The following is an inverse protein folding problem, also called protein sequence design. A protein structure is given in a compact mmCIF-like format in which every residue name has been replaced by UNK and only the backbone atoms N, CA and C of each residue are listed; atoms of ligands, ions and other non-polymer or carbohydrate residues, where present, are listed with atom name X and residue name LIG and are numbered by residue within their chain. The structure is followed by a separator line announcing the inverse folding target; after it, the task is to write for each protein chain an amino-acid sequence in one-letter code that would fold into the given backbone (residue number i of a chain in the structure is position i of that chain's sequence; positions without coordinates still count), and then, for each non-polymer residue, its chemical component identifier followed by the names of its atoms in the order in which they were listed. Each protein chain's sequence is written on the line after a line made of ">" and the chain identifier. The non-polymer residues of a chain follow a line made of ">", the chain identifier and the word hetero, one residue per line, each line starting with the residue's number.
data_IF_597585408360
#
_entry.id   IF_597585408360
#
_cell.length_a   1.000
_cell.length_b   1.000
_cell.length_c   1.000
_cell.angle_alpha   90.00
_cell.angle_beta   90.00
_cell.angle_gamma   90.00
#
_symmetry.space_group_name_H-M   'P 1'
#
loop_
_entity.id
_entity.type
_entity.pdbx_description
1 polymer ?
#
# COMPACT_ATOMS: atom_id res chain seq x y z
N UNK A 1 11.73 23.50 -9.33
CA UNK A 1 12.75 22.94 -8.17
C UNK A 1 12.41 22.41 -6.83
N UNK A 2 12.49 21.08 -6.49
CA UNK A 2 11.71 20.37 -5.26
C UNK A 2 12.32 21.20 -4.05
N UNK A 3 11.78 21.88 -3.48
CA UNK A 3 11.99 22.24 -1.83
C UNK A 3 12.97 21.66 -1.25
N UNK A 4 14.43 21.48 -1.12
CA UNK A 4 14.99 21.35 -0.26
C UNK A 4 14.60 20.69 1.24
N UNK A 5 13.55 21.48 2.02
CA UNK A 5 13.06 21.51 3.20
C UNK A 5 12.25 20.53 3.48
N UNK A 6 11.15 20.05 2.49
CA UNK A 6 10.42 18.83 1.94
C UNK A 6 10.87 17.62 2.25
N UNK A 7 11.05 17.05 3.07
CA UNK A 7 11.73 16.07 3.56
C UNK A 7 10.15 15.48 3.60
N UNK A 8 9.69 14.05 2.18
CA UNK A 8 9.21 13.30 2.05
C UNK A 8 9.47 11.76 2.84
N UNK A 9 8.98 11.00 3.81
CA UNK A 9 9.21 9.61 4.40
C UNK A 9 8.11 8.48 3.93
N UNK A 10 8.89 7.31 3.62
CA UNK A 10 7.88 6.46 3.13
C UNK A 10 6.13 6.63 3.77
N UNK A 11 6.78 6.59 5.35
CA UNK A 11 5.37 5.66 6.13
C UNK A 11 4.49 7.50 6.72
N UNK A 12 5.24 8.73 6.41
CA UNK A 12 4.87 10.20 6.10
C UNK A 12 3.37 9.68 5.74
N UNK A 13 3.83 9.47 3.96
CA UNK A 13 3.38 9.45 2.74
C UNK A 13 1.82 8.40 2.79
N UNK A 14 1.97 7.67 3.90
CA UNK A 14 1.03 6.76 4.08
C UNK A 14 -0.29 7.10 4.83
N UNK A 15 -0.09 8.12 5.92
CA UNK A 15 -0.92 8.59 7.01
C UNK A 15 -2.28 9.62 6.19
N UNK A 16 -3.29 9.43 6.67
CA UNK A 16 -4.20 9.81 6.21
C UNK A 16 -4.01 11.33 6.37
N UNK A 17 -4.55 12.28 5.55
CA UNK A 17 -4.87 13.58 5.61
C UNK A 17 -5.58 14.26 6.33
N UNK A 18 -5.23 16.07 7.05
CA UNK A 18 -6.02 15.80 8.17
C UNK A 18 -7.70 16.01 8.14
N UNK A 19 -8.62 15.14 8.90
CA UNK A 19 -9.95 15.18 8.84
C UNK A 19 -10.28 13.67 7.74
N UNK A 20 -9.27 12.85 7.38
CA UNK A 20 -9.45 11.96 6.73
C UNK A 20 -9.30 10.49 7.35
N UNK A 21 -9.19 9.53 7.04
CA UNK A 21 -9.01 8.26 7.43
C UNK A 21 -8.82 6.91 6.39
N UNK A 22 -7.94 6.04 6.64
CA UNK A 22 -7.47 4.40 5.61
C UNK A 22 -9.09 4.36 5.10
N UNK A 23 -9.21 4.17 4.32
CA UNK A 23 -10.67 3.17 3.41
C UNK A 23 -9.83 1.67 2.99
N UNK A 24 -9.08 1.91 1.78
CA UNK A 24 -8.52 0.52 1.36
C UNK A 24 -7.02 1.58 1.06
N UNK A 25 -6.24 0.42 1.03
CA UNK A 25 -5.01 0.28 0.09
C UNK A 25 -4.53 -0.64 -0.78
N UNK A 26 -4.11 -0.70 -1.49
CA UNK A 26 -3.49 -1.65 -2.36
C UNK A 26 -1.93 -1.20 -2.93
N UNK A 27 -0.45 -2.05 -2.65
CA UNK A 27 0.17 -1.43 -2.67
C UNK A 27 1.27 -2.87 -3.73
N UNK A 28 2.16 -2.52 -4.60
CA UNK A 28 3.10 -3.42 -5.11
C UNK A 28 4.71 -3.18 -4.89
N UNK A 29 5.59 -4.29 -4.64
CA UNK A 29 6.99 -4.19 -4.11
C UNK A 29 7.65 -5.65 -4.65
N UNK A 30 8.75 -5.29 -5.25
CA UNK A 30 9.66 -6.49 -5.90
C UNK A 30 9.88 -7.08 -4.64
N UNK A 31 10.64 -6.75 -3.74
CA UNK A 31 11.07 -7.57 -2.34
C UNK A 31 10.34 -6.87 -0.94
N UNK A 32 9.93 -8.07 -0.27
CA UNK A 32 9.36 -7.21 0.81
C UNK A 32 9.50 -7.77 2.31
N UNK A 33 10.10 -7.10 2.93
CA UNK A 33 10.55 -7.54 4.72
C UNK A 33 9.05 -7.04 5.39
N UNK A 34 8.72 -8.40 6.00
CA UNK A 34 7.54 -8.17 6.44
C UNK A 34 7.63 -7.75 7.76
N UNK A 35 8.83 -7.51 8.90
CA UNK A 35 8.66 -6.53 9.52
C UNK A 35 9.07 -4.89 9.00
N UNK A 36 9.30 -4.84 8.36
CA UNK A 36 9.13 -2.94 7.41
C UNK A 36 7.27 -3.42 6.91
N UNK A 37 7.19 -4.00 6.59
CA UNK A 37 5.76 -4.07 6.31
C UNK A 37 4.58 -3.40 7.61
N UNK A 38 4.82 -4.00 8.93
CA UNK A 38 4.58 -4.39 10.03
C UNK A 38 4.10 -2.69 10.43
N UNK A 39 5.01 -1.59 10.22
CA UNK A 39 5.19 -0.15 10.09
C UNK A 39 4.02 0.76 9.68
N UNK A 40 3.45 0.05 8.15
CA UNK A 40 2.40 0.56 7.47
C UNK A 40 1.30 0.87 7.92
N UNK A 41 0.35 -0.42 8.34
CA UNK A 41 -0.93 -0.02 9.04
C UNK A 41 -0.33 0.92 10.33
N UNK A 42 0.10 1.10 11.02
CA UNK A 42 0.79 1.08 12.33
C UNK A 42 0.91 3.55 11.92
N UNK A 43 1.46 3.32 10.88
CA UNK A 43 1.43 4.65 10.17
C UNK A 43 -0.07 5.15 9.54
N UNK A 44 -0.39 3.79 8.81
CA UNK A 44 -1.89 4.52 7.96
C UNK A 44 -3.14 5.01 9.65
N UNK A 45 -2.81 4.39 10.87
CA UNK A 45 -4.33 3.81 11.74
C UNK A 45 -3.90 5.57 12.70
N UNK A 46 -2.57 5.22 13.03
CA UNK A 46 -2.19 6.81 14.01
C UNK A 46 -1.51 8.14 13.62
N UNK A 47 -1.10 7.74 12.36
CA UNK A 47 -0.78 9.06 11.59
C UNK A 47 0.56 9.54 12.79
N UNK A 48 1.47 8.43 12.92
CA UNK A 48 2.41 9.13 13.36
C UNK A 48 3.78 8.53 12.94
N UNK A 49 4.52 9.14 12.75
CA UNK A 49 6.08 8.52 11.96
C UNK A 49 6.73 8.11 13.05
N UNK A 50 7.01 6.32 12.93
CA UNK A 50 8.10 6.05 13.84
C UNK A 50 8.93 5.11 13.65
N UNK A 51 9.90 4.87 14.05
CA UNK A 51 10.90 3.93 13.69
C UNK A 51 11.02 2.39 14.03
N UNK A 52 10.95 1.48 13.54
CA UNK A 52 10.71 0.07 14.26
C UNK A 52 10.85 -0.11 15.89
N UNK A 53 12.04 0.23 16.22
CA UNK A 53 12.05 0.34 17.27
C UNK A 53 11.55 0.81 18.51
N UNK A 54 10.66 1.82 18.11
CA UNK A 54 9.63 2.48 19.22
C UNK A 54 8.35 1.95 18.84
N UNK A 55 8.12 1.32 17.64
CA UNK A 55 6.60 0.28 17.60
C UNK A 55 6.87 -0.53 17.91
N UNK A 56 7.51 -1.49 18.13
CA UNK A 56 8.31 -2.72 18.91
C UNK A 56 8.32 -2.83 20.52
N UNK A 57 8.07 -1.05 21.19
CA UNK A 57 8.23 -1.06 22.75
C UNK A 57 6.71 -1.54 22.54
N UNK A 58 5.83 -0.78 21.87
CA UNK A 58 3.97 -0.89 21.78
C UNK A 58 3.28 -2.33 21.15
N UNK A 59 3.17 -3.24 21.37
CA UNK A 59 2.89 -4.53 20.75
C UNK A 59 1.49 -4.31 20.95
N UNK A 60 0.76 -3.79 21.88
CA UNK A 60 -0.81 -2.90 21.91
C UNK A 60 -1.19 -2.97 20.86
N UNK A 61 -0.42 -1.64 20.23
CA UNK A 61 -0.38 -0.34 19.63
C UNK A 61 -0.56 -0.93 18.22
N UNK A 62 0.39 -1.55 17.98
CA UNK A 62 0.57 -2.64 16.82
C UNK A 62 0.23 -3.56 16.26
N UNK A 63 -0.79 -4.41 17.02
CA UNK A 63 -1.72 -5.07 17.13
C UNK A 63 -3.06 -4.23 16.94
N UNK A 64 -3.49 -3.37 17.52
CA UNK A 64 -4.62 -2.84 17.24
C UNK A 64 -4.60 -2.24 15.69
N UNK A 65 -3.63 -1.52 15.45
CA UNK A 65 -3.53 -1.33 13.68
C UNK A 65 -3.34 -2.66 12.68
N UNK A 66 -2.97 -3.72 12.92
CA UNK A 66 -3.46 -4.72 12.21
C UNK A 66 -4.94 -4.91 12.26
N UNK A 67 -5.33 -5.12 13.77
CA UNK A 67 -6.87 -5.25 13.62
C UNK A 67 -7.72 -4.32 12.58
N UNK A 68 -7.24 -3.30 12.50
CA UNK A 68 -8.23 -2.04 12.09
C UNK A 68 -8.00 -2.04 10.70
N UNK A 69 -6.70 -2.21 10.13
CA UNK A 69 -6.70 -2.35 8.51
C UNK A 69 -6.88 -3.96 8.37
N UNK A 70 -7.24 -4.91 9.02
CA UNK A 70 -7.35 -6.22 8.43
C UNK A 70 -8.65 -5.97 6.83
N UNK A 71 -8.70 -6.67 5.97
CA UNK A 71 -9.29 -6.32 4.98
C UNK A 71 -9.54 -5.31 4.09
N UNK A 72 -8.31 -4.55 4.47
CA UNK A 72 -8.38 -3.10 4.40
C UNK A 72 -7.19 -3.21 3.16
N UNK A 73 -6.33 -3.58 3.10
CA UNK A 73 -5.02 -3.39 2.33
C UNK A 73 -4.54 -4.64 1.60
N UNK A 74 -3.97 -4.61 0.55
CA UNK A 74 -3.15 -5.48 0.23
C UNK A 74 -1.94 -5.27 -0.77
N UNK A 75 -0.63 -5.94 -0.53
CA UNK A 75 0.61 -6.32 -0.77
C UNK A 75 0.71 -7.28 -2.08
N UNK A 76 1.09 -6.44 -3.04
CA UNK A 76 1.59 -7.63 -4.23
C UNK A 76 2.97 -7.52 -4.44
N UNK A 77 3.61 -8.61 -4.29
CA UNK A 77 5.42 -8.73 -4.17
C UNK A 77 5.81 -10.43 -5.08
N UNK A 78 7.20 -10.27 -5.62
CA UNK A 78 7.45 -11.25 -6.84
C UNK A 78 7.43 -12.39 -5.71
N UNK A 79 6.81 -13.18 -6.75
CA UNK A 79 7.31 -14.47 -5.60
C UNK A 79 8.71 -14.86 -5.25
N UNK A 80 9.00 -15.77 -4.37
CA UNK A 80 10.33 -15.66 -3.61
C UNK A 80 11.11 -14.48 -3.07
N UNK A 81 10.40 -13.41 -3.25
CA UNK A 81 11.39 -11.73 -2.40
C UNK A 81 10.73 -11.33 -1.28
N UNK A 82 9.90 -12.42 -0.63
CA UNK A 82 9.68 -12.23 0.93
C UNK A 82 10.60 -12.57 1.89
N UNK A 83 11.07 -11.46 2.51
CA UNK A 83 12.36 -11.86 3.69
C UNK A 83 11.17 -11.83 5.13
N UNK A 84 11.50 -12.30 6.23
CA UNK A 84 10.85 -12.85 7.48
C UNK A 84 12.38 -13.22 8.25
N UNK A 85 11.71 -12.18 9.33
CA UNK A 85 13.13 -12.42 10.14
C UNK A 85 12.96 -13.98 11.03
N UNK A 86 14.50 -14.52 11.55
CA UNK A 86 14.25 -16.17 11.31
C UNK A 86 13.81 -16.52 12.94
N UNK A 87 13.16 -15.08 13.72
CA UNK A 87 12.66 -14.71 14.79
C UNK A 87 11.00 -15.07 14.49
N UNK A 88 10.54 -15.82 15.54
CA UNK A 88 9.09 -15.88 14.72
C UNK A 88 8.13 -14.91 15.75
N UNK A 89 7.30 -13.85 14.85
CA UNK A 89 6.40 -12.97 15.37
C UNK A 89 5.14 -13.16 14.86
N UNK A 90 4.56 -13.41 16.07
CA UNK A 90 2.91 -14.07 16.12
C UNK A 90 2.25 -12.87 15.01
N UNK A 91 2.47 -11.40 14.95
CA UNK A 91 1.61 -10.72 14.11
C UNK A 91 2.19 -10.78 12.93
N UNK A 92 2.84 -11.81 12.03
CA UNK A 92 2.72 -12.16 10.55
C UNK A 92 1.47 -12.61 10.25
N UNK A 93 0.80 -13.54 11.58
CA UNK A 93 -0.66 -14.07 10.77
C UNK A 93 -1.29 -13.33 10.33
N UNK A 94 -1.45 -11.95 10.66
CA UNK A 94 -2.36 -11.01 10.48
C UNK A 94 -1.71 -10.30 8.92
N UNK A 95 -0.83 -10.46 9.03
CA UNK A 95 -0.30 -10.06 7.39
C UNK A 95 -0.66 -11.19 5.92
N UNK A 96 -0.80 -12.64 6.53
CA UNK A 96 -1.05 -13.63 5.53
C UNK A 96 -1.94 -13.22 4.46
N UNK A 97 -3.36 -12.67 4.99
CA UNK A 97 -4.02 -12.31 3.96
C UNK A 97 -4.17 -11.12 2.87
N UNK A 98 -3.06 -10.56 3.64
CA UNK A 98 -2.92 -9.25 3.16
C UNK A 98 -1.85 -9.01 1.99
N UNK A 99 -0.62 -9.97 1.66
CA UNK A 99 0.53 -10.69 1.63
C UNK A 99 0.26 -11.10 -0.06
N UNK A 100 -0.11 -10.83 -0.76
CA UNK A 100 0.08 -11.59 -2.48
C UNK A 100 1.31 -11.77 -3.16
N UNK A 101 1.79 -13.08 -3.37
CA UNK A 101 2.63 -13.48 -4.16
C UNK A 101 2.38 -13.13 -5.58
N UNK A 102 2.98 -12.55 -6.40
CA UNK A 102 2.66 -12.72 -7.96
C UNK A 102 4.21 -12.94 -9.03
N UNK A 103 3.48 -14.09 -10.29
CA UNK A 103 4.90 -14.01 -11.12
C UNK A 103 4.03 -13.63 -12.00
N UNK A 104 4.80 -12.72 -13.05
CA UNK A 104 4.14 -12.35 -14.35
C UNK A 104 4.16 -13.64 -15.57
N UNK A 105 3.56 -13.46 -16.74
CA UNK A 105 3.10 -13.91 -17.35
C UNK A 105 4.53 -14.73 -18.23
N UNK A 106 5.12 -13.75 -18.66
CA UNK A 106 6.73 -13.72 -19.10
C UNK A 106 7.41 -14.70 -18.55
N UNK A 107 7.89 -15.45 -18.46
CA UNK A 107 8.86 -16.58 -18.01
C UNK A 107 10.43 -15.64 -17.41
N UNK A 108 10.91 -14.38 -18.14
CA UNK A 108 11.92 -13.96 -18.12
C UNK A 108 11.16 -12.29 -17.41
N UNK A 109 10.09 -12.39 -16.90
CA UNK A 109 9.24 -11.27 -16.19
C UNK A 109 9.65 -10.96 -14.84
N UNK A 110 9.66 -9.62 -14.81
CA UNK A 110 9.66 -9.50 -13.14
C UNK A 110 8.55 -8.48 -12.64
N UNK A 111 8.12 -8.72 -11.69
CA UNK A 111 6.80 -7.47 -10.82
C UNK A 111 8.31 -6.68 -10.16
N UNK A 112 8.39 -5.17 -10.51
CA UNK A 112 9.38 -4.63 -10.06
C UNK A 112 8.66 -3.36 -9.66
N UNK A 113 7.82 -3.30 -9.93
CA UNK A 113 6.87 -1.80 -9.64
C UNK A 113 7.08 -1.21 -8.30
N UNK A 114 6.66 -0.81 -7.47
CA UNK A 114 6.67 -0.17 -6.12
C UNK A 114 5.39 0.90 -6.16
N UNK A 115 4.57 1.16 -5.66
CA UNK A 115 3.39 1.67 -6.07
C UNK A 115 2.44 1.22 -4.74
N UNK A 116 1.77 2.55 -4.30
CA UNK A 116 0.58 2.87 -3.58
C UNK A 116 -0.29 3.10 -4.22
N UNK A 117 -1.16 2.34 -4.36
CA UNK A 117 -3.03 3.48 -4.56
C UNK A 117 -3.69 3.28 -2.89
N UNK A 118 -3.92 4.37 -2.64
CA UNK A 118 -4.16 4.38 -1.32
C UNK A 118 -5.75 5.63 -1.50
N UNK A 119 -7.02 5.07 -0.58
CA UNK A 119 -8.28 5.80 -0.60
C UNK A 119 -8.35 5.91 0.83
N UNK A 120 -8.48 7.02 1.00
CA UNK A 120 -8.38 7.88 2.27
C UNK A 120 -10.64 8.44 2.06
N UNK A 121 -11.18 8.26 2.80
CA UNK A 121 -12.45 8.66 3.16
C UNK A 121 -13.07 9.56 4.43
N UNK A 122 -14.00 10.89 4.41
CA UNK A 122 -14.20 11.68 5.37
C UNK A 122 -15.90 11.46 5.43
N UNK A 123 -16.07 11.99 6.18
CA UNK A 123 -17.82 12.44 7.01
C UNK A 123 -17.85 13.48 6.12
N UNK A 124 -17.29 14.14 5.99
CA UNK A 124 -17.77 15.69 5.19
C UNK A 124 -17.52 15.91 4.13
N UNK A 125 -16.29 14.94 3.58
CA UNK A 125 -15.85 15.23 2.52
C UNK A 125 -15.37 14.55 1.53
N UNK A 126 -15.36 15.09 0.04
CA UNK A 126 -14.90 14.03 -0.90
C UNK A 126 -13.83 13.18 -0.56
N UNK A 127 -13.98 12.38 -1.11
CA UNK A 127 -13.07 10.79 -0.81
C UNK A 127 -11.80 11.00 -1.32
N UNK A 128 -10.73 10.69 -1.44
CA UNK A 128 -9.27 11.25 -1.52
C UNK A 128 -8.54 10.00 -2.05
N UNK A 129 -7.83 9.84 -3.52
CA UNK A 129 -6.67 8.77 -3.65
C UNK A 129 -5.57 9.61 -3.78
N UNK A 130 -4.90 8.76 -2.99
CA UNK A 130 -3.06 9.03 -3.16
C UNK A 130 -2.32 7.88 -3.57
N UNK A 131 -1.92 8.23 -4.88
CA UNK A 131 -0.82 7.73 -5.29
C UNK A 131 0.75 8.04 -5.48
N UNK A 132 1.14 7.13 -4.96
CA UNK A 132 2.65 6.79 -4.66
C UNK A 132 3.47 5.96 -5.55
N UNK A 133 4.43 6.23 -6.06
CA UNK A 133 5.48 5.42 -7.13
C UNK A 133 7.04 5.88 -6.10
N UNK A 134 7.30 4.86 -6.18
CA UNK A 134 8.56 4.59 -5.22
C UNK A 134 9.74 4.12 -5.82
N UNK A 135 10.79 4.55 -5.33
CA UNK A 135 11.90 4.42 -6.14
C UNK A 135 12.49 2.36 -5.60
N UNK A 136 12.18 2.47 -4.08
CA UNK A 136 12.45 1.80 -2.94
C UNK A 136 11.68 0.64 -2.46
N UNK A 137 12.15 -0.79 -2.27
CA UNK A 137 11.12 -1.81 -2.09
C UNK A 137 10.84 -1.38 -0.76
N UNK A 138 9.84 -2.06 -0.13
CA UNK A 138 9.74 -2.09 1.45
C UNK A 138 10.26 -3.07 2.18
N UNK A 139 11.66 -2.08 2.89
CA UNK A 139 12.67 -2.66 3.87
C UNK A 139 13.44 -1.71 4.30
N UNK A 140 14.04 -2.74 5.16
CA UNK A 140 14.95 -1.61 6.05
C UNK A 140 16.03 -0.61 5.73
N UNK A 141 16.41 -0.69 4.33
CA UNK A 141 18.20 -0.29 4.06
C UNK A 141 17.70 0.92 4.17
N UNK A 142 19.48 1.52 4.26
CA UNK A 142 18.99 3.26 4.74
C UNK A 142 19.89 4.05 3.38
N UNK A 143 19.16 3.43 2.24
CA UNK A 143 19.69 4.28 0.91
C UNK A 143 18.67 5.59 0.46
N UNK A 144 19.29 6.43 -0.14
CA UNK A 144 18.30 7.25 -1.01
C UNK A 144 17.86 6.76 -1.67
N UNK A 145 16.06 7.68 -1.27
CA UNK A 145 15.19 7.05 -2.09
C UNK A 145 14.37 8.41 -3.04
N UNK A 146 13.58 7.94 -3.43
CA UNK A 146 12.63 9.34 -4.20
C UNK A 146 10.74 9.03 -4.33
N UNK A 147 10.36 9.63 -3.81
CA UNK A 147 8.71 9.43 -4.20
C UNK A 147 8.16 10.01 -4.79
N UNK A 148 7.26 10.00 -6.07
CA UNK A 148 6.34 10.65 -6.65
C UNK A 148 4.68 10.55 -5.88
N UNK A 149 4.09 11.67 -5.25
CA UNK A 149 2.99 11.31 -4.35
C UNK A 149 1.93 12.21 -5.05
N UNK A 150 0.92 11.51 -5.78
CA UNK A 150 -0.15 12.28 -6.92
C UNK A 150 -1.75 12.10 -6.06
N UNK A 151 -2.22 13.09 -5.77
CA UNK A 151 -3.43 12.92 -5.21
C UNK A 151 -4.89 13.77 -6.05
N UNK A 152 -5.58 12.92 -5.69
CA UNK A 152 -6.89 13.19 -6.58
C UNK A 152 -8.22 13.24 -6.23
N UNK A 153 -9.21 14.00 -5.93
CA UNK A 153 -10.59 13.66 -5.33
C UNK A 153 -11.13 12.54 -6.44
N UNK A 154 -11.91 12.03 -6.02
CA UNK A 154 -13.18 10.97 -6.47
C UNK A 154 -13.63 12.20 -6.82
N UNK A 155 -14.34 12.23 -7.82
CA UNK A 155 -15.68 13.06 -8.54
C UNK A 155 -17.38 12.13 -8.74
N UNK A 156 -17.97 12.06 -7.83
CA UNK A 156 -18.86 10.98 -7.85
C UNK A 156 -19.73 10.86 -9.13
N UNK A 157 -19.76 12.30 -9.28
CA UNK A 157 -21.19 12.50 -10.22
C UNK A 157 -20.49 12.66 -11.76
N UNK A 158 -19.25 12.33 -12.10
CA UNK A 158 -18.52 12.30 -12.99
C UNK A 158 -18.48 10.94 -13.77
N UNK A 159 -19.30 10.60 -15.10
CA UNK A 159 -20.08 9.39 -15.69
C UNK A 159 -18.83 9.24 -16.93
N UNK A 160 -18.13 9.89 -17.48
CA UNK A 160 -16.65 9.74 -18.14
C UNK A 160 -15.46 9.19 -17.51
N UNK A 161 -14.65 8.69 -17.89
CA UNK A 161 -13.42 8.10 -17.18
C UNK A 161 -12.36 8.98 -17.42
N UNK A 162 -11.42 9.17 -17.01
CA UNK A 162 -9.66 9.72 -17.23
C UNK A 162 -9.18 9.03 -18.25
N UNK A 163 -9.17 9.40 -19.21
CA UNK A 163 -8.20 8.38 -20.12
C UNK A 163 -6.73 8.35 -19.45
N UNK A 164 -5.88 9.55 -18.76
CA UNK A 164 -5.02 9.42 -18.29
C UNK A 164 -4.56 8.44 -17.36
N UNK A 165 -5.79 8.07 -16.61
CA UNK A 165 -5.60 7.28 -15.77
C UNK A 165 -5.91 5.94 -16.15
N UNK A 166 -6.19 5.39 -16.98
CA UNK A 166 -6.51 4.15 -17.37
C UNK A 166 -5.91 3.18 -17.51
N UNK A 167 -4.05 3.64 -17.49
CA UNK A 167 -3.20 2.87 -17.37
C UNK A 167 -2.36 2.34 -16.39
N UNK A 168 -2.95 3.19 -14.93
CA UNK A 168 -2.89 2.75 -13.24
C UNK A 168 -3.95 1.64 -13.10
N UNK A 169 -5.30 2.57 -13.86
CA UNK A 169 -6.11 1.50 -13.12
C UNK A 169 -5.84 0.00 -13.99
N UNK A 170 -5.70 -0.41 -15.10
CA UNK A 170 -5.46 -1.44 -15.82
C UNK A 170 -4.37 -2.25 -15.27
N UNK A 171 -3.50 -1.22 -14.82
CA UNK A 171 -2.07 -1.92 -13.86
C UNK A 171 -3.16 -2.56 -12.71
N UNK A 172 -3.25 -1.68 -11.90
CA UNK A 172 -4.05 -2.39 -10.30
C UNK A 172 -5.31 -3.25 -10.33
N UNK A 173 -5.96 -3.58 -12.20
CA UNK A 173 -7.31 -4.53 -12.39
C UNK A 173 -6.15 -5.64 -12.54
N UNK A 174 -5.15 -5.46 -12.65
CA UNK A 174 -4.50 -6.92 -13.52
C UNK A 174 -3.65 -7.56 -12.48
N UNK A 175 -2.89 -7.09 -10.96
CA UNK A 175 -2.47 -7.49 -10.46
C UNK A 175 -3.00 -9.14 -10.05
N UNK A 176 -4.42 -8.87 -9.37
CA UNK A 176 -5.07 -10.61 -9.38
C UNK A 176 -4.42 -11.70 -10.07
N UNK A 177 -4.56 -11.34 -11.48
CA UNK A 177 -4.27 -12.59 -12.56
C UNK A 177 -2.83 -12.25 -12.48
N UNK A 178 -1.92 -12.24 -11.70
CA UNK A 178 -0.48 -13.10 -11.38
C UNK A 178 -0.46 -13.60 -10.03
N UNK A 179 -1.21 -13.52 -9.07
CA UNK A 179 -1.08 -14.36 -8.61
C UNK A 179 -0.86 -15.78 -8.11
N UNK A 180 0.23 -16.02 -7.69
CA UNK A 180 0.60 -17.66 -7.76
C UNK A 180 -0.11 -18.27 -6.60
N UNK A 181 -1.16 -17.76 -5.51
CA UNK A 181 -1.91 -18.28 -4.71
C UNK A 181 -3.13 -17.73 -4.22
N UNK A 182 -3.90 -18.23 -3.81
CA UNK A 182 -5.77 -17.72 -3.11
C UNK A 182 -5.15 -16.34 -2.95
N UNK A 183 -5.68 -15.22 -3.23
CA UNK A 183 -6.20 -13.95 -2.91
C UNK A 183 -7.64 -14.05 -2.16
N UNK A 184 -8.05 -12.68 -1.06
CA UNK A 184 -8.57 -13.13 0.06
C UNK A 184 -9.87 -12.34 -1.10
N UNK A 185 -11.07 -12.81 -1.02
CA UNK A 185 -12.42 -11.78 -1.25
C UNK A 185 -12.67 -10.19 -1.03
N UNK A 186 -12.04 -9.91 0.47
CA UNK A 186 -11.65 -8.44 -0.05
C UNK A 186 -10.81 -7.76 -0.30
N UNK A 187 -9.62 -8.89 -0.64
CA UNK A 187 -8.40 -8.29 -1.56
C UNK A 187 -8.84 -7.54 -2.86
N UNK A 188 -9.64 -8.94 -3.64
CA UNK A 188 -10.38 -8.73 -4.51
C UNK A 188 -11.16 -7.47 -4.57
N UNK A 189 -11.42 -7.63 -3.71
CA UNK A 189 -13.39 -6.71 -4.04
C UNK A 189 -12.63 -4.83 -3.78
N UNK A 190 -11.75 -4.87 -3.17
CA UNK A 190 -10.87 -3.73 -3.12
C UNK A 190 -10.00 -3.35 -4.19
N UNK A 191 -9.48 -4.44 -5.03
CA UNK A 191 -8.58 -4.00 -6.21
C UNK A 191 -9.95 -3.19 -6.97
N UNK A 192 -10.79 -4.24 -7.60
CA UNK A 192 -11.93 -4.14 -8.20
C UNK A 192 -12.63 -2.54 -8.28
N UNK A 193 -12.96 -1.69 -6.72
CA UNK A 193 -13.21 -0.96 -6.60
C UNK A 193 -12.66 0.30 -6.85
N UNK A 194 -11.15 -0.25 -6.26
CA UNK A 194 -10.01 1.24 -6.52
C UNK A 194 -9.74 1.54 -7.57
N UNK A 195 -9.74 0.23 -8.67
CA UNK A 195 -9.28 0.26 -10.13
C UNK A 195 -10.48 0.85 -10.82
N UNK A 196 -12.01 0.72 -9.98
CA UNK A 196 -13.11 1.53 -11.20
C UNK A 196 -13.05 3.14 -10.46
N UNK A 197 -12.46 3.19 -9.55
CA UNK A 197 -12.79 4.45 -8.83
C UNK A 197 -11.54 5.52 -9.46
N UNK A 198 -10.75 5.03 -9.23
CA UNK A 198 -9.18 5.90 -10.05
C UNK A 198 -9.31 6.23 -11.53
N UNK A 199 -10.36 5.52 -11.76
CA UNK A 199 -10.68 6.14 -13.69
C UNK A 199 -11.38 7.40 -13.68
N UNK A 200 -12.59 7.92 -11.91
CA UNK A 200 -13.20 9.26 -12.24
C UNK A 200 -12.90 10.25 -11.34
#
# INVERSE_FOLDING_TARGET
>A
MLEPEIRKTYLGELQPPEGYELDRAIATTYSLDLLSLLMAPFSMVFSVEKNWDEIEKDPIALLQSLKEVKDRFVVFCQQGRISAPARQNPLFSYLEESVVEVQPENPNGVMHAKTWLIRYISKDKPVIYRFLCLSKNMTFDHSWDTIVSLEGELKESRKRAYAANHPMAEFFEYLPKLAVSHISESAKQNVKLMSEEVRR
#
